data_IF_652755449715
#
_entry.id   IF_652755449715
#
_cell.length_a   1.000
_cell.length_b   1.000
_cell.length_c   1.000
_cell.angle_alpha   90.00
_cell.angle_beta   90.00
_cell.angle_gamma   90.00
#
_symmetry.space_group_name_H-M   'P 1'
#
loop_
_entity.id
_entity.type
_entity.pdbx_description
1 polymer ?
#
# COMPACT_ATOMS: atom_id res chain seq x y z
N UNK A 1 -23.07 -7.61 10.47
CA UNK A 1 -21.94 -8.28 9.52
C UNK A 1 -21.67 -7.97 8.29
N UNK A 2 -20.76 -7.65 7.82
CA UNK A 2 -19.88 -7.59 6.45
C UNK A 2 -19.28 -8.25 6.15
N UNK A 3 -19.45 -8.75 4.70
CA UNK A 3 -19.04 -9.53 3.74
C UNK A 3 -18.11 -8.75 2.16
N UNK A 4 -17.60 -9.31 1.76
CA UNK A 4 -17.24 -8.42 0.25
C UNK A 4 -17.05 -9.52 -0.48
N UNK A 5 -17.97 -9.08 -1.45
CA UNK A 5 -18.48 -9.87 -2.86
C UNK A 5 -17.54 -9.97 -3.79
N UNK A 6 -16.67 -10.72 -4.22
CA UNK A 6 -16.03 -11.04 -5.64
C UNK A 6 -16.62 -10.99 -6.57
N UNK A 7 -16.79 -10.13 -7.89
CA UNK A 7 -17.77 -9.79 -8.77
C UNK A 7 -16.68 -9.90 -10.20
N UNK A 8 -16.93 -10.74 -11.64
CA UNK A 8 -16.75 -10.67 -12.63
C UNK A 8 -17.57 -10.52 -13.55
N UNK A 9 -17.46 -9.85 -14.19
CA UNK A 9 -18.32 -9.47 -15.77
C UNK A 9 -20.06 -9.33 -15.21
N UNK A 10 -20.26 -9.06 -13.96
CA UNK A 10 -21.53 -8.37 -13.16
C UNK A 10 -21.73 -10.25 -12.56
N UNK A 11 -21.04 -11.21 -12.68
CA UNK A 11 -21.09 -12.62 -11.60
C UNK A 11 -20.40 -12.74 -10.72
N UNK A 12 -20.73 -13.18 -9.22
CA UNK A 12 -20.21 -13.47 -8.31
C UNK A 12 -19.37 -15.00 -8.52
N UNK A 13 -17.46 -14.54 -8.23
CA UNK A 13 -17.08 -15.19 -7.99
C UNK A 13 -17.43 -16.35 -6.40
N UNK A 14 -17.16 -15.00 -5.55
CA UNK A 14 -16.86 -15.99 -4.48
C UNK A 14 -17.72 -14.78 -3.30
N UNK A 15 -17.27 -15.33 -2.29
CA UNK A 15 -16.84 -14.10 -1.31
C UNK A 15 -16.33 -14.32 0.00
N UNK A 16 -15.37 -13.39 0.57
CA UNK A 16 -14.63 -12.82 1.20
C UNK A 16 -15.43 -12.75 2.54
N UNK A 17 -15.35 -13.55 3.66
CA UNK A 17 -15.64 -13.57 4.71
C UNK A 17 -14.85 -14.11 6.12
N UNK A 18 -15.08 -12.91 7.51
CA UNK A 18 -14.54 -13.40 8.40
C UNK A 18 -15.34 -14.46 9.34
N UNK A 19 -14.78 -14.79 10.54
CA UNK A 19 -15.03 -16.50 11.32
C UNK A 19 -16.45 -15.94 11.45
N UNK A 20 -17.58 -14.79 12.13
CA UNK A 20 -18.66 -14.53 12.44
C UNK A 20 -19.66 -15.31 11.16
N UNK A 21 -19.06 -15.07 9.96
CA UNK A 21 -20.05 -16.05 8.88
C UNK A 21 -20.34 -16.77 8.73
N UNK A 22 -18.54 -17.56 8.42
CA UNK A 22 -18.41 -19.06 8.74
C UNK A 22 -19.32 -19.81 9.75
N UNK A 23 -18.92 -19.25 11.05
CA UNK A 23 -19.98 -19.18 12.19
C UNK A 23 -21.30 -19.75 12.28
N UNK A 24 -21.97 -18.81 11.88
CA UNK A 24 -23.29 -18.62 11.27
C UNK A 24 -23.68 -19.48 10.23
N UNK A 25 -22.85 -19.96 8.89
CA UNK A 25 -23.36 -20.99 8.64
C UNK A 25 -23.37 -22.46 8.65
N UNK A 26 -22.03 -22.56 9.69
CA UNK A 26 -21.89 -24.05 10.36
C UNK A 26 -22.82 -24.04 11.69
N UNK A 27 -23.64 -22.99 12.01
CA UNK A 27 -24.28 -22.93 13.31
C UNK A 27 -26.21 -23.40 12.04
N UNK A 28 -25.85 -22.29 11.24
CA UNK A 28 -27.24 -23.15 10.70
C UNK A 28 -27.51 -24.28 10.35
N UNK A 29 -25.83 -25.11 9.66
CA UNK A 29 -26.03 -26.81 9.30
C UNK A 29 -26.60 -27.57 10.68
N UNK A 30 -26.00 -26.60 12.07
CA UNK A 30 -25.88 -27.60 13.47
C UNK A 30 -27.62 -27.61 13.59
N UNK A 31 -28.03 -26.26 13.29
CA UNK A 31 -30.05 -26.51 13.90
C UNK A 31 -30.49 -26.88 13.28
N UNK A 32 -30.69 -27.50 12.25
CA UNK A 32 -31.26 -28.19 10.70
C UNK A 32 -30.59 -29.70 10.89
N UNK A 33 -29.65 -30.36 11.52
CA UNK A 33 -29.02 -31.49 11.00
C UNK A 33 -29.99 -32.18 11.48
N UNK A 34 -30.53 -32.44 12.76
CA UNK A 34 -32.18 -33.05 12.83
C UNK A 34 -33.01 -33.31 11.96
N UNK A 35 -33.38 -32.73 11.01
CA UNK A 35 -34.30 -32.78 9.85
C UNK A 35 -33.61 -32.39 7.86
N UNK A 36 -32.04 -32.12 8.16
CA UNK A 36 -31.58 -31.95 6.80
C UNK A 36 -30.50 -32.98 6.55
N UNK A 37 -30.11 -33.78 7.04
CA UNK A 37 -29.42 -34.96 7.34
C UNK A 37 -29.80 -36.23 6.07
N UNK A 38 -31.71 -35.90 5.75
CA UNK A 38 -31.76 -36.25 4.41
C UNK A 38 -32.12 -35.83 3.10
N UNK A 39 -31.50 -34.95 2.90
CA UNK A 39 -30.91 -33.72 2.35
C UNK A 39 -29.86 -33.71 1.70
N UNK A 40 -28.90 -34.09 2.33
CA UNK A 40 -27.32 -33.86 2.25
C UNK A 40 -26.49 -33.92 0.81
N UNK A 41 -27.29 -35.37 0.30
CA UNK A 41 -26.55 -35.40 -0.56
C UNK A 41 -26.52 -35.10 -1.89
N UNK A 42 -27.22 -33.45 -2.64
CA UNK A 42 -27.37 -32.98 -3.47
C UNK A 42 -27.70 -31.69 -3.48
N UNK A 43 -27.44 -31.32 -2.43
CA UNK A 43 -27.34 -29.52 -2.09
C UNK A 43 -26.43 -28.74 -1.90
N UNK A 44 -26.30 -27.45 -1.69
CA UNK A 44 -25.48 -26.53 -1.36
C UNK A 44 -24.91 -26.89 0.14
N UNK A 45 -26.12 -27.20 0.80
CA UNK A 45 -25.57 -27.55 2.31
C UNK A 45 -24.65 -28.90 2.45
N UNK A 46 -24.91 -29.45 1.44
CA UNK A 46 -23.85 -30.87 1.52
C UNK A 46 -22.29 -30.52 1.04
N UNK A 47 -22.48 -29.47 -0.04
CA UNK A 47 -21.04 -29.23 -0.02
C UNK A 47 -20.51 -28.44 1.06
N UNK A 48 -21.23 -27.55 1.60
CA UNK A 48 -20.55 -26.78 2.63
C UNK A 48 -20.92 -27.80 3.96
N UNK A 49 -21.18 -28.15 4.39
CA UNK A 49 -20.58 -29.40 5.13
C UNK A 49 -19.80 -30.22 5.06
N UNK A 50 -19.68 -30.88 4.05
CA UNK A 50 -18.02 -31.30 3.17
C UNK A 50 -17.04 -30.53 3.23
N UNK A 51 -16.92 -29.37 2.97
CA UNK A 51 -16.02 -28.12 2.63
C UNK A 51 -15.32 -28.01 4.07
N UNK A 52 -16.53 -27.40 5.52
CA UNK A 52 -16.57 -27.39 6.68
C UNK A 52 -15.26 -28.34 7.18
N UNK A 53 -16.17 -29.72 7.20
CA UNK A 53 -15.22 -30.87 7.77
C UNK A 53 -13.88 -31.05 7.18
N UNK A 54 -13.42 -30.01 5.94
CA UNK A 54 -12.44 -30.63 5.17
C UNK A 54 -11.23 -29.66 5.61
N UNK A 55 -12.09 -28.30 6.51
CA UNK A 55 -11.13 -27.17 6.90
C UNK A 55 -10.00 -28.23 8.42
N UNK A 56 -8.94 -27.40 8.38
CA UNK A 56 -7.92 -28.04 9.59
C UNK A 56 -8.73 -27.41 11.11
N UNK A 57 -8.56 -28.06 11.72
CA UNK A 57 -9.45 -28.21 13.01
C UNK A 57 -8.66 -26.74 13.46
N UNK A 58 -7.25 -26.00 13.87
CA UNK A 58 -7.29 -25.19 14.12
C UNK A 58 -8.02 -23.75 13.86
N UNK A 59 -8.29 -23.84 12.33
CA UNK A 59 -8.59 -22.56 11.81
C UNK A 59 -9.97 -22.13 12.31
N UNK A 60 -10.71 -23.42 12.71
CA UNK A 60 -12.39 -23.47 12.86
C UNK A 60 -12.40 -23.02 14.27
N UNK A 61 -11.52 -23.76 14.92
CA UNK A 61 -11.93 -23.76 16.46
C UNK A 61 -11.66 -22.88 17.74
N UNK A 62 -10.24 -21.82 17.02
CA UNK A 62 -10.18 -20.67 17.16
C UNK A 62 -10.63 -19.72 17.67
N UNK A 63 -12.10 -19.71 17.23
CA UNK A 63 -12.72 -18.82 17.38
C UNK A 63 -14.19 -18.29 18.95
N UNK A 64 -13.62 -19.72 19.32
CA UNK A 64 -14.90 -19.90 20.76
C UNK A 64 -13.71 -19.86 22.70
N UNK A 65 -12.34 -19.53 22.29
CA UNK A 65 -11.52 -19.37 23.76
C UNK A 65 -11.45 -18.14 23.84
N UNK A 66 -12.03 -17.45 25.11
CA UNK A 66 -11.76 -16.91 25.38
C UNK A 66 -10.28 -16.40 26.01
N UNK A 67 -9.60 -17.38 26.26
CA UNK A 67 -8.15 -17.00 26.55
C UNK A 67 -7.21 -17.99 25.80
N UNK A 68 -7.22 -18.08 24.41
CA UNK A 68 -6.21 -18.34 23.06
C UNK A 68 -5.07 -17.15 23.40
N UNK A 69 -3.98 -17.55 23.35
CA UNK A 69 -3.13 -16.96 23.59
C UNK A 69 -2.54 -16.50 22.24
N UNK A 70 -2.78 -15.27 21.68
CA UNK A 70 -2.90 -14.39 20.61
C UNK A 70 -1.35 -14.86 19.71
N UNK A 71 -1.83 -16.01 18.95
CA UNK A 71 -0.88 -16.72 17.63
C UNK A 71 -0.62 -15.02 17.02
N UNK A 72 0.26 -14.43 17.36
CA UNK A 72 0.94 -13.15 16.47
C UNK A 72 2.15 -14.22 15.61
N UNK A 73 1.87 -13.68 14.80
CA UNK A 73 2.55 -13.41 13.04
C UNK A 73 2.62 -15.65 12.69
N UNK A 74 1.39 -15.30 12.14
CA UNK A 74 1.82 -16.14 10.98
C UNK A 74 2.60 -14.83 10.03
N UNK A 75 3.44 -14.47 9.23
CA UNK A 75 4.17 -13.72 8.61
C UNK A 75 3.64 -14.01 7.42
N UNK A 76 2.49 -13.42 6.94
CA UNK A 76 1.99 -13.01 5.73
C UNK A 76 2.62 -11.31 4.98
N UNK A 77 3.05 -10.73 6.42
CA UNK A 77 3.54 -9.69 6.19
C UNK A 77 4.39 -9.74 4.56
N UNK A 78 5.13 -10.79 4.60
CA UNK A 78 6.33 -10.91 3.74
C UNK A 78 5.37 -11.14 1.96
N UNK A 79 4.31 -11.45 1.97
CA UNK A 79 3.60 -11.52 0.59
C UNK A 79 2.38 -10.47 -0.03
N UNK A 80 2.24 -9.52 1.15
CA UNK A 80 1.80 -8.29 0.76
C UNK A 80 2.22 -6.81 1.43
N UNK A 81 3.30 -7.29 1.73
CA UNK A 81 3.72 -5.93 2.60
C UNK A 81 4.75 -5.48 1.68
N UNK A 82 4.70 -4.72 0.51
CA UNK A 82 5.90 -3.52 0.56
C UNK A 82 5.55 -2.07 0.82
N UNK A 83 4.70 -2.50 2.18
CA UNK A 83 5.14 -1.01 2.76
C UNK A 83 6.67 -1.11 3.35
N UNK A 84 7.18 -0.05 3.30
CA UNK A 84 8.66 0.33 3.52
C UNK A 84 8.09 0.41 4.69
N UNK A 85 8.57 -0.48 5.74
CA UNK A 85 8.83 -0.48 7.04
C UNK A 85 10.08 0.28 7.36
N UNK A 86 9.84 1.66 7.61
CA UNK A 86 10.62 2.42 8.47
C UNK A 86 11.36 1.97 9.47
N UNK A 87 10.81 0.68 10.15
CA UNK A 87 12.00 0.38 11.66
C UNK A 87 13.28 -0.13 11.01
N UNK A 88 13.02 -1.04 9.76
CA UNK A 88 14.87 -1.18 9.55
C UNK A 88 15.31 -0.35 8.70
N UNK A 89 14.39 0.73 8.10
CA UNK A 89 15.64 1.94 7.54
C UNK A 89 16.88 2.39 8.65
N UNK A 90 17.90 2.57 7.94
CA UNK A 90 19.60 2.91 8.90
C UNK A 90 19.60 4.50 8.03
N UNK A 91 20.20 5.32 8.87
CA UNK A 91 20.65 6.65 8.65
C UNK A 91 22.60 6.72 8.37
N UNK A 92 22.53 6.71 7.19
CA UNK A 92 24.30 6.67 6.97
C UNK A 92 24.68 8.03 6.80
N UNK A 93 25.83 8.36 8.28
CA UNK A 93 26.36 9.86 8.22
C UNK A 93 27.85 9.65 7.65
N UNK A 94 28.36 10.92 7.70
CA UNK A 94 29.92 10.95 7.70
C UNK A 94 29.92 11.52 9.01
N UNK A 95 31.71 10.92 9.20
CA UNK A 95 32.12 11.25 11.20
C UNK A 95 31.80 12.31 12.00
N UNK A 96 31.71 13.24 10.79
CA UNK A 96 31.55 14.71 11.16
C UNK A 96 30.10 14.94 11.67
N UNK A 97 29.07 14.20 11.59
CA UNK A 97 27.43 14.32 11.54
C UNK A 97 27.26 13.77 12.65
N UNK A 98 26.90 14.48 13.68
CA UNK A 98 26.14 13.83 14.57
C UNK A 98 24.58 13.88 14.39
N UNK A 99 24.03 12.51 14.76
CA UNK A 99 22.02 12.38 14.74
C UNK A 99 22.31 12.88 16.47
N UNK A 100 20.73 13.25 16.63
CA UNK A 100 20.10 13.16 17.87
C UNK A 100 18.76 12.87 17.23
N UNK A 101 18.08 12.72 18.56
CA UNK A 101 16.29 13.01 17.93
C UNK A 101 15.70 12.17 17.24
N UNK A 102 16.55 10.55 17.02
CA UNK A 102 15.81 9.52 15.75
C UNK A 102 14.79 8.72 16.30
N UNK A 103 13.48 8.83 15.55
CA UNK A 103 12.34 8.52 15.57
C UNK A 103 11.61 7.61 14.63
N UNK A 104 10.99 6.68 14.57
CA UNK A 104 10.10 5.85 13.82
C UNK A 104 8.77 5.70 13.77
N UNK A 105 7.63 6.58 13.34
CA UNK A 105 6.90 6.54 13.91
C UNK A 105 5.78 6.63 12.55
N UNK A 106 4.55 5.46 12.69
CA UNK A 106 3.48 5.57 11.54
C UNK A 106 3.88 5.90 9.77
N UNK A 107 5.25 4.72 9.86
CA UNK A 107 5.69 4.63 8.56
C UNK A 107 6.04 5.73 7.99
N UNK A 108 7.13 7.01 9.03
CA UNK A 108 7.80 8.09 8.54
C UNK A 108 9.01 7.89 9.45
N UNK A 109 10.14 8.44 9.26
CA UNK A 109 11.31 8.54 9.72
C UNK A 109 12.03 9.79 10.37
N UNK A 110 12.25 10.30 11.48
CA UNK A 110 12.52 11.68 11.42
C UNK A 110 14.07 11.60 12.41
N UNK A 111 14.91 12.54 12.14
CA UNK A 111 16.29 12.78 13.03
C UNK A 111 16.48 14.18 12.72
N UNK A 112 17.03 14.48 13.83
CA UNK A 112 17.87 15.92 14.01
C UNK A 112 19.75 15.45 13.46
N UNK A 113 20.00 16.32 12.74
CA UNK A 113 21.39 16.55 12.48
C UNK A 113 22.20 17.62 12.96
N UNK A 114 23.68 17.39 13.21
CA UNK A 114 24.15 18.54 13.63
C UNK A 114 25.68 18.29 13.12
N UNK A 115 26.27 18.76 12.78
CA UNK A 115 27.80 19.13 11.76
C UNK A 115 28.32 19.74 12.53
N UNK A 116 30.16 19.27 12.57
CA UNK A 116 31.07 19.78 13.39
C UNK A 116 31.97 20.80 12.44
N UNK A 117 31.92 20.08 11.15
CA UNK A 117 33.10 20.50 10.12
C UNK A 117 32.79 22.08 9.19
N UNK A 118 33.60 22.67 9.13
CA UNK A 118 32.90 23.57 8.32
C UNK A 118 33.75 23.20 6.87
N UNK A 119 33.97 22.13 6.48
CA UNK A 119 34.46 21.89 4.92
C UNK A 119 33.75 20.66 4.11
N UNK A 120 33.72 21.64 2.91
CA UNK A 120 32.40 20.94 2.07
C UNK A 120 31.22 20.15 2.63
N UNK A 121 30.32 19.47 1.72
CA UNK A 121 28.86 19.11 2.19
C UNK A 121 28.89 17.74 3.07
N UNK A 122 28.71 17.72 4.07
CA UNK A 122 28.20 16.16 4.45
C UNK A 122 26.77 15.76 4.61
N UNK A 123 27.28 14.45 4.17
CA UNK A 123 25.71 13.54 2.92
C UNK A 123 25.10 13.08 4.71
N UNK A 124 23.99 12.90 4.51
CA UNK A 124 23.13 11.82 4.90
C UNK A 124 22.40 11.01 3.89
N UNK A 125 22.35 9.79 4.06
CA UNK A 125 21.89 9.17 3.15
C UNK A 125 20.64 7.68 3.54
N UNK A 126 19.87 8.05 3.12
CA UNK A 126 18.87 6.44 3.56
C UNK A 126 18.88 5.56 3.18
N UNK A 127 18.16 4.77 3.50
CA UNK A 127 18.57 3.04 2.62
C UNK A 127 17.48 3.31 1.34
N UNK A 128 17.62 2.23 0.78
CA UNK A 128 16.75 2.32 -0.91
C UNK A 128 15.33 2.43 -0.72
N UNK A 129 14.64 3.40 -1.24
CA UNK A 129 13.03 3.40 -1.47
C UNK A 129 12.86 3.52 -2.94
N UNK A 130 11.43 2.96 -3.47
CA UNK A 130 11.01 3.04 -5.10
C UNK A 130 10.84 4.29 -5.07
N UNK A 131 9.96 5.24 -4.15
CA UNK A 131 9.30 6.35 -4.16
C UNK A 131 9.47 6.96 -2.64
N UNK A 132 9.30 8.19 -2.68
CA UNK A 132 9.39 9.17 -1.63
C UNK A 132 9.26 10.53 -1.51
N UNK A 133 9.15 10.87 0.46
CA UNK A 133 8.89 12.02 0.23
C UNK A 133 9.85 12.97 1.70
N UNK A 134 10.66 13.41 0.65
CA UNK A 134 11.61 13.77 1.99
C UNK A 134 11.28 15.42 2.13
N UNK A 135 11.16 15.89 3.70
CA UNK A 135 10.92 16.88 4.33
C UNK A 135 11.85 17.06 4.78
N UNK A 136 12.55 18.19 4.95
CA UNK A 136 13.97 18.62 5.99
C UNK A 136 13.04 20.37 6.32
N UNK A 137 13.16 20.89 7.53
CA UNK A 137 13.21 22.28 8.25
C UNK A 137 14.48 22.01 8.80
N UNK A 138 14.61 23.63 8.66
CA UNK A 138 15.67 24.51 8.89
C UNK A 138 15.88 25.23 10.17
N UNK A 139 16.28 25.74 10.73
CA UNK A 139 16.60 26.78 11.75
C UNK A 139 17.22 28.08 12.00
N UNK A 140 18.12 27.73 10.53
CA UNK A 140 18.96 29.57 10.47
C UNK A 140 19.37 28.54 8.77
N UNK A 141 19.79 29.92 8.50
CA UNK A 141 20.30 29.78 6.87
C UNK A 141 21.83 28.38 6.56
N UNK A 142 21.07 27.66 6.56
CA UNK A 142 21.79 26.02 5.74
C UNK A 142 22.09 26.17 4.59
N UNK A 143 23.88 26.36 3.89
CA UNK A 143 23.72 25.58 2.57
C UNK A 143 23.69 23.99 2.66
N UNK A 144 22.45 23.77 1.92
CA UNK A 144 21.92 22.65 1.76
C UNK A 144 21.67 22.30 0.63
N UNK A 145 21.76 20.86 -0.07
CA UNK A 145 21.42 20.35 -1.42
C UNK A 145 20.21 19.32 -0.77
N UNK A 146 19.62 19.00 -1.52
CA UNK A 146 18.40 17.24 -1.20
C UNK A 146 18.27 17.12 -2.45
N UNK A 147 18.08 15.56 -2.37
CA UNK A 147 18.63 14.38 -3.57
C UNK A 147 18.57 13.17 -3.29
N UNK A 148 18.89 12.59 -4.16
CA UNK A 148 18.83 11.28 -3.87
C UNK A 148 20.26 10.51 -4.91
N UNK A 149 20.63 9.36 -4.40
CA UNK A 149 21.85 8.67 -5.22
C UNK A 149 21.52 8.04 -6.27
N UNK A 150 21.45 7.82 -7.55
CA UNK A 150 21.59 6.73 -8.02
C UNK A 150 22.01 5.22 -7.98
N UNK A 151 22.39 5.12 -6.82
CA UNK A 151 23.32 3.80 -6.41
C UNK A 151 22.82 2.99 -5.49
N UNK A 152 23.08 1.61 -4.69
CA UNK A 152 22.63 1.16 -3.73
C UNK A 152 23.04 1.97 -2.47
N UNK A 153 22.33 1.63 -1.59
CA UNK A 153 22.71 2.08 -0.27
C UNK A 153 24.00 2.20 0.47
N UNK A 154 24.62 1.09 -0.27
CA UNK A 154 25.90 0.36 0.48
C UNK A 154 27.02 1.10 -0.53
N UNK A 155 26.86 1.78 -1.30
CA UNK A 155 27.74 2.29 -2.17
C UNK A 155 27.61 3.91 -1.87
N UNK A 156 26.70 4.21 -1.57
CA UNK A 156 25.69 5.70 -1.72
C UNK A 156 26.35 6.08 0.14
N UNK A 157 27.04 4.94 0.86
CA UNK A 157 27.29 5.30 2.54
C UNK A 157 28.97 5.32 2.02
N UNK A 158 29.58 4.97 0.54
CA UNK A 158 31.15 5.63 0.46
C UNK A 158 31.29 6.92 -0.14
N UNK A 159 30.27 7.59 -0.76
CA UNK A 159 29.68 8.96 -1.75
C UNK A 159 29.60 9.96 -0.46
N UNK A 160 29.37 9.37 0.42
CA UNK A 160 28.78 10.03 1.61
C UNK A 160 29.95 10.63 2.69
N UNK A 161 31.10 9.37 2.62
CA UNK A 161 32.39 9.81 3.16
C UNK A 161 33.71 10.27 2.23
N UNK A 162 33.01 9.91 0.94
CA UNK A 162 34.55 11.06 -0.09
C UNK A 162 33.71 12.32 -0.95
N UNK A 163 33.95 13.30 -0.14
CA UNK A 163 33.57 14.29 -1.05
C UNK A 163 33.64 14.70 -2.15
N UNK A 164 34.74 14.06 -3.16
CA UNK A 164 35.09 13.74 -4.58
C UNK A 164 34.08 12.99 -5.10
N UNK A 165 33.14 12.40 -4.75
CA UNK A 165 32.32 10.89 -5.29
C UNK A 165 30.92 11.30 -4.68
N UNK A 166 30.42 12.91 -4.50
CA UNK A 166 29.16 13.71 -4.50
C UNK A 166 28.71 13.54 -5.68
N UNK A 167 29.23 14.10 -6.81
CA UNK A 167 28.75 14.22 -7.78
C UNK A 167 28.13 13.38 -8.70
N UNK A 168 28.11 12.10 -8.14
CA UNK A 168 27.09 11.14 -8.80
C UNK A 168 25.81 11.29 -8.23
N UNK A 169 25.14 11.76 -7.91
CA UNK A 169 23.46 12.06 -7.62
C UNK A 169 22.74 13.08 -8.36
N UNK A 170 21.49 13.57 -7.82
CA UNK A 170 20.89 14.10 -8.39
C UNK A 170 20.06 15.17 -7.41
N UNK A 171 20.80 16.48 -7.36
CA UNK A 171 20.35 17.62 -6.12
C UNK A 171 19.74 18.40 -6.31
N UNK A 172 19.35 19.01 -5.80
CA UNK A 172 18.67 21.05 -5.54
C UNK A 172 19.11 21.44 -4.33
N UNK A 173 19.62 22.34 -4.63
CA UNK A 173 20.22 23.68 -3.81
C UNK A 173 19.35 24.44 -3.88
N UNK A 174 18.88 24.98 -2.53
CA UNK A 174 17.72 26.56 -2.35
C UNK A 174 18.87 27.61 -2.28
N UNK A 175 18.15 28.96 -3.14
CA UNK A 175 18.90 29.88 -3.52
C UNK A 175 17.92 30.93 -2.35
N UNK A 176 18.60 32.10 -2.31
CA UNK A 176 17.41 33.07 -1.27
C UNK A 176 17.38 33.46 -2.56
N UNK A 177 15.82 34.08 -2.27
CA UNK A 177 15.09 34.63 -3.25
C UNK A 177 14.25 33.72 -4.26
N UNK A 178 14.63 32.25 -3.59
CA UNK A 178 13.88 31.20 -4.24
C UNK A 178 13.97 30.68 -5.85
N UNK A 179 15.25 30.83 -5.62
CA UNK A 179 16.24 29.96 -7.28
C UNK A 179 16.27 28.55 -6.14
N UNK A 180 16.34 27.75 -7.26
CA UNK A 180 16.56 26.39 -6.83
C UNK A 180 17.74 26.07 -8.07
N UNK A 181 18.86 25.98 -7.85
CA UNK A 181 20.20 25.25 -8.56
C UNK A 181 19.64 23.74 -8.47
N UNK A 182 19.62 22.89 -9.72
CA UNK A 182 19.71 21.38 -9.96
C UNK A 182 21.10 20.62 -10.16
N UNK A 183 21.30 20.23 -9.62
CA UNK A 183 22.86 19.41 -9.65
C UNK A 183 22.22 18.14 -10.10
N UNK A 184 22.84 17.73 -11.51
CA UNK A 184 22.98 16.21 -12.14
C UNK A 184 24.25 15.59 -12.06
N UNK A 185 24.78 14.61 -12.00
CA UNK A 185 25.67 13.65 -12.91
C UNK A 185 26.54 14.58 -13.92
N UNK A 186 27.57 14.15 -14.56
CA UNK A 186 28.22 14.45 -15.71
C UNK A 186 28.61 13.10 -15.72
N UNK A 187 28.55 12.98 -17.18
CA UNK A 187 28.95 11.56 -18.39
C UNK A 187 30.29 11.19 -17.51
N UNK A 188 31.69 12.31 -17.62
CA UNK A 188 32.64 11.44 -17.54
C UNK A 188 33.50 12.65 -16.88
N UNK A 189 32.98 13.62 -15.98
CA UNK A 189 34.16 14.64 -15.43
C UNK A 189 34.30 14.46 -13.78
N UNK A 190 33.42 13.37 -12.92
CA UNK A 190 33.88 13.69 -11.57
C UNK A 190 33.14 15.03 -11.25
N UNK A 191 32.28 15.70 -12.21
CA UNK A 191 31.70 17.40 -11.51
C UNK A 191 30.19 17.14 -12.00
N UNK A 192 29.43 18.31 -11.10
CA UNK A 192 28.42 18.67 -11.48
C UNK A 192 28.08 19.67 -12.60
N UNK A 193 27.12 18.91 -13.51
CA UNK A 193 26.86 20.27 -14.40
C UNK A 193 25.47 20.78 -13.54
N UNK A 194 25.52 22.77 -13.40
CA UNK A 194 24.38 23.11 -13.28
C UNK A 194 23.50 23.38 -14.64
N UNK A 195 22.42 22.90 -14.46
CA UNK A 195 21.37 23.38 -15.62
C UNK A 195 20.81 24.78 -14.67
N UNK A 196 21.42 25.60 -15.72
CA UNK A 196 20.37 27.22 -15.45
C UNK A 196 19.40 27.47 -16.26
N UNK A 197 18.09 26.86 -16.11
CA UNK A 197 17.67 27.11 -16.74
C UNK A 197 15.80 27.05 -16.38
N UNK A 198 15.64 28.03 -15.80
CA UNK A 198 14.13 28.35 -15.77
C UNK A 198 12.76 27.34 -14.90
N UNK A 199 13.28 27.36 -13.95
CA UNK A 199 11.59 27.56 -12.66
C UNK A 199 12.48 28.15 -11.01
N UNK A 200 11.94 29.62 -11.11
CA UNK A 200 11.73 30.34 -9.88
C UNK A 200 10.87 29.38 -8.80
N UNK A 201 11.16 29.14 -7.81
CA UNK A 201 10.67 28.58 -6.74
C UNK A 201 10.51 29.38 -5.16
N UNK A 202 10.09 30.34 -5.89
CA UNK A 202 10.23 31.42 -4.58
C UNK A 202 10.18 31.31 -3.30
N UNK A 203 11.12 31.29 -2.52
CA UNK A 203 11.71 31.43 -1.25
C UNK A 203 12.57 32.40 -0.25
N UNK A 204 10.82 33.16 0.21
CA UNK A 204 11.40 33.77 1.23
C UNK A 204 10.46 33.63 1.92
N UNK A 205 11.09 33.61 3.05
CA UNK A 205 10.54 33.44 4.45
C UNK A 205 10.34 34.95 5.26
N UNK A 206 9.48 35.72 5.21
CA UNK A 206 9.84 37.04 5.98
C UNK A 206 9.97 36.59 7.46
N UNK A 207 9.76 35.84 8.17
CA UNK A 207 10.17 35.38 9.71
C UNK A 207 10.59 34.36 10.14
N UNK A 208 11.89 34.04 9.39
CA UNK A 208 13.09 33.87 9.62
C UNK A 208 13.01 32.32 10.52
N UNK A 209 12.03 31.38 10.31
CA UNK A 209 12.76 30.54 11.02
C UNK A 209 11.90 28.70 11.04
N UNK A 210 11.61 29.08 9.68
CA UNK A 210 11.15 27.75 9.21
C UNK A 210 11.34 27.15 7.94
N UNK A 211 12.09 26.58 7.18
CA UNK A 211 11.52 26.14 5.62
C UNK A 211 11.29 24.75 5.98
N UNK A 212 10.61 24.24 4.95
CA UNK A 212 10.06 22.63 4.59
C UNK A 212 10.43 22.71 3.88
N UNK A 213 11.47 22.09 3.16
CA UNK A 213 12.00 21.63 1.78
C UNK A 213 11.05 19.69 1.61
N UNK A 214 10.24 20.13 0.63
CA UNK A 214 9.68 19.01 0.34
C UNK A 214 10.23 18.07 -0.98
N UNK A 215 11.02 17.15 -1.32
CA UNK A 215 11.03 16.60 -2.54
C UNK A 215 10.12 15.12 -2.74
N UNK A 216 9.60 15.15 -3.95
CA UNK A 216 8.98 13.67 -4.06
C UNK A 216 9.78 12.91 -5.26
N UNK A 217 9.66 11.58 -5.59
CA UNK A 217 9.93 11.31 -6.85
C UNK A 217 8.87 10.34 -6.97
N UNK A 218 8.22 10.71 -7.93
CA UNK A 218 7.22 10.19 -8.24
C UNK A 218 7.11 8.96 -10.00
N UNK A 219 6.46 8.30 -9.82
CA UNK A 219 5.64 7.74 -11.64
C UNK A 219 4.74 7.82 -12.10
N UNK A 220 4.16 9.24 -12.05
CA UNK A 220 3.30 9.58 -13.41
C UNK A 220 2.66 9.04 -14.76
N UNK A 221 2.07 8.49 -14.65
CA UNK A 221 1.02 8.41 -15.75
C UNK A 221 1.10 8.07 -17.11
N UNK A 222 2.45 7.70 -17.47
CA UNK A 222 2.50 7.82 -19.73
C UNK A 222 3.05 6.37 -19.40
N UNK A 223 2.95 5.21 -18.81
CA UNK A 223 3.21 3.83 -19.27
C UNK A 223 4.74 3.52 -19.11
N UNK A 224 5.47 5.10 -19.13
CA UNK A 224 7.03 4.52 -19.50
C UNK A 224 8.01 4.85 -18.24
N UNK A 225 6.99 4.61 -16.87
CA UNK A 225 8.79 4.05 -15.85
C UNK A 225 9.07 5.07 -15.50
N UNK A 226 8.86 6.56 -15.89
CA UNK A 226 9.58 7.94 -15.94
C UNK A 226 9.30 8.24 -15.11
N UNK A 227 10.64 8.51 -13.85
CA UNK A 227 10.41 9.53 -12.39
C UNK A 227 10.45 10.53 -12.96
N UNK A 228 9.53 11.67 -11.75
CA UNK A 228 9.72 13.05 -11.74
C UNK A 228 9.91 13.20 -10.52
N UNK A 229 10.80 14.13 -10.81
CA UNK A 229 11.08 15.13 -9.34
C UNK A 229 10.64 15.85 -9.22
N UNK A 230 9.84 16.46 -8.05
CA UNK A 230 9.26 17.58 -7.68
C UNK A 230 10.15 18.27 -6.54
N UNK A 231 9.69 19.91 -6.08
CA UNK A 231 9.66 20.50 -5.07
C UNK A 231 9.06 21.03 -4.28
N UNK A 232 9.03 21.33 -3.21
CA UNK A 232 7.90 22.05 -2.78
C UNK A 232 8.43 22.98 -1.87
N UNK A 233 7.96 23.89 -1.62
CA UNK A 233 8.49 25.18 -0.19
C UNK A 233 7.89 24.94 0.97
N UNK A 234 6.51 24.87 1.16
CA UNK A 234 5.85 24.59 2.02
C UNK A 234 4.86 22.94 1.98
N UNK A 235 4.23 23.22 2.97
CA UNK A 235 3.57 22.28 3.80
C UNK A 235 1.95 21.79 2.51
N UNK A 236 1.82 22.77 1.84
CA UNK A 236 0.93 23.30 0.41
C UNK A 236 1.37 21.58 -0.58
N UNK A 237 0.20 21.87 -1.36
CA UNK A 237 0.07 21.03 -2.46
C UNK A 237 0.73 21.94 -3.87
N UNK A 238 1.56 22.96 -3.50
CA UNK A 238 2.31 23.57 -4.94
C UNK A 238 3.82 22.50 -5.14
N UNK A 239 3.71 21.85 -6.09
CA UNK A 239 4.66 21.07 -6.77
C UNK A 239 5.10 21.61 -7.79
N UNK A 240 6.70 21.77 -7.59
CA UNK A 240 6.84 22.42 -8.78
C UNK A 240 7.70 21.15 -9.46
N UNK A 241 7.38 20.79 -10.58
CA UNK A 241 8.53 19.83 -11.22
C UNK A 241 9.99 20.78 -12.06
N UNK A 242 10.72 19.55 -11.41
CA UNK A 242 12.25 19.75 -12.16
C UNK A 242 12.53 18.98 -13.09
N UNK A 243 13.38 19.40 -14.08
CA UNK A 243 14.51 18.94 -14.97
C UNK A 243 15.44 18.66 -15.03
N UNK A 244 15.98 17.38 -15.09
CA UNK A 244 17.66 17.38 -15.45
C UNK A 244 18.07 17.10 -16.05
N UNK A 245 19.69 17.68 -16.89
CA UNK A 245 20.19 17.85 -17.79
C UNK A 245 20.25 15.97 -18.50
N UNK A 246 20.20 15.16 -17.75
CA UNK A 246 20.35 13.39 -17.68
C UNK A 246 19.04 13.11 -17.07
N UNK A 247 18.69 12.09 -17.55
CA UNK A 247 17.50 11.18 -17.56
C UNK A 247 17.45 10.50 -15.99
N UNK A 248 16.10 11.08 -15.00
CA UNK A 248 16.49 10.38 -13.79
C UNK A 248 16.53 8.82 -13.99
N UNK A 249 16.90 7.85 -13.35
CA UNK A 249 17.01 6.66 -13.27
C UNK A 249 15.48 6.00 -13.18
N UNK A 250 15.38 4.65 -14.18
CA UNK A 250 14.30 4.29 -14.61
C UNK A 250 13.61 3.58 -12.92
N UNK A 251 12.06 3.40 -12.86
CA UNK A 251 11.43 2.73 -11.57
C UNK A 251 11.75 2.15 -11.26
N UNK A 252 12.30 0.80 -11.69
CA UNK A 252 13.05 -0.45 -11.43
C UNK A 252 13.92 -0.57 -10.64
N UNK A 253 14.73 0.89 -10.46
CA UNK A 253 16.14 0.65 -10.08
C UNK A 253 15.66 1.27 -8.16
N UNK A 254 16.09 1.12 -7.37
CA UNK A 254 15.97 1.93 -5.92
C UNK A 254 17.06 2.87 -5.83
N UNK A 255 16.56 3.76 -5.52
CA UNK A 255 16.98 5.28 -4.88
C UNK A 255 17.31 5.61 -3.35
N UNK A 256 18.49 5.97 -3.16
CA UNK A 256 19.11 6.57 -1.78
C UNK A 256 18.61 7.87 -1.60
N UNK A 257 18.11 8.40 -0.83
CA UNK A 257 17.33 9.63 -0.62
C UNK A 257 18.68 10.02 0.16
N UNK A 258 18.86 11.66 -0.24
CA UNK A 258 20.20 12.29 0.30
C UNK A 258 19.82 13.53 0.62
N UNK A 259 20.66 13.90 1.63
CA UNK A 259 20.34 15.84 2.08
C UNK A 259 21.95 15.70 2.85
N UNK A 260 23.00 16.64 1.96
CA UNK A 260 24.14 17.60 1.96
C UNK A 260 24.00 18.18 2.35
N UNK A 261 24.82 18.95 3.57
CA UNK A 261 24.48 20.16 4.13
C UNK A 261 26.35 20.64 4.30
N UNK A 262 26.30 21.92 5.03
CA UNK A 262 27.57 22.24 5.17
C UNK A 262 27.52 23.53 6.22
N UNK A 263 28.80 23.68 7.02
CA UNK A 263 28.17 24.68 8.14
C UNK A 263 28.31 23.84 9.65
N UNK A 264 29.35 24.54 10.39
CA UNK A 264 29.38 23.77 12.24
C UNK A 264 28.18 24.24 12.23
N UNK A 265 27.50 23.40 13.64
CA UNK A 265 26.69 24.01 14.54
C UNK A 265 25.40 24.05 14.47
N UNK A 266 24.52 24.10 13.03
CA UNK A 266 23.55 23.79 12.16
C UNK A 266 22.66 22.80 12.73
N UNK A 267 21.09 22.45 12.88
CA UNK A 267 20.23 21.82 13.07
C UNK A 267 19.42 21.54 11.96
N UNK A 268 19.32 20.43 11.17
CA UNK A 268 18.73 20.12 10.50
C UNK A 268 17.58 19.00 10.99
N UNK A 269 16.59 19.40 10.69
CA UNK A 269 15.44 18.48 10.99
C UNK A 269 15.09 17.60 10.12
N UNK A 270 15.53 16.07 9.27
CA UNK A 270 14.67 15.66 8.44
C UNK A 270 13.38 14.39 8.70
N UNK A 271 12.58 14.88 7.93
CA UNK A 271 11.40 13.46 7.99
C UNK A 271 11.79 13.27 6.42
N UNK A 272 11.72 11.53 6.47
CA UNK A 272 11.45 10.63 5.48
C UNK A 272 10.11 9.55 5.43
N UNK A 273 9.52 10.13 4.34
CA UNK A 273 8.16 9.51 4.08
C UNK A 273 8.04 8.62 3.37
N UNK A 274 8.35 7.00 2.80
CA UNK A 274 8.16 6.17 1.99
C UNK A 274 7.01 6.49 0.81
N UNK A 275 6.63 7.00 0.14
CA UNK A 275 5.47 6.55 -0.13
C UNK A 275 4.88 5.11 -0.78
N UNK A 276 4.03 4.49 -0.42
CA UNK A 276 3.15 3.31 -0.73
C UNK A 276 3.02 3.53 -2.28
N UNK A 277 3.66 2.83 -2.65
CA UNK A 277 3.88 2.42 -4.37
C UNK A 277 2.57 2.97 -4.91
N UNK A 278 2.11 3.94 -5.43
CA UNK A 278 0.66 4.68 -6.27
C UNK A 278 0.55 3.61 -6.95
N UNK A 279 1.28 2.42 -7.47
CA UNK A 279 0.14 1.34 -7.85
C UNK A 279 -0.38 0.00 -7.22
N UNK A 280 -0.20 0.00 -6.03
CA UNK A 280 -1.09 -0.45 -5.29
C UNK A 280 -2.21 -0.22 -5.39
N UNK A 281 -3.07 -0.87 -6.25
CA UNK A 281 -4.64 -1.02 -5.78
C UNK A 281 -4.94 -1.45 -4.53
N UNK A 282 -6.31 -0.83 -3.69
CA UNK A 282 -6.11 -1.29 -2.40
C UNK A 282 -6.02 -3.44 -2.57
N UNK A 283 -5.79 -3.80 -1.52
CA UNK A 283 -5.32 -5.50 -1.72
C UNK A 283 -6.92 -6.37 -2.09
N UNK A 284 -7.04 -6.42 -3.05
CA UNK A 284 -7.79 -6.93 -3.95
C UNK A 284 -8.45 -8.00 -2.71
N UNK A 285 -7.54 -8.38 -2.15
CA UNK A 285 -8.49 -9.36 -0.94
C UNK A 285 -7.77 -9.02 0.54
N UNK A 286 -8.86 -8.84 1.43
CA UNK A 286 -8.56 -8.37 2.67
C UNK A 286 -7.59 -8.79 3.63
N UNK A 287 -6.48 -8.67 4.26
CA UNK A 287 -5.55 -8.86 4.50
C UNK A 287 -5.77 -10.11 5.82
N UNK A 288 -7.19 -9.99 6.27
CA UNK A 288 -7.58 -10.26 7.47
C UNK A 288 -8.78 -11.31 6.87
N UNK A 289 -9.26 -11.38 6.11
CA UNK A 289 -10.23 -12.24 5.56
C UNK A 289 -9.85 -14.18 5.95
N UNK A 290 -10.57 -15.19 6.24
CA UNK A 290 -10.01 -15.68 6.92
C UNK A 290 -11.19 -17.08 6.10
N UNK A 291 -11.79 -16.82 5.65
CA UNK A 291 -12.82 -17.87 4.39
C UNK A 291 -13.12 -17.67 3.13
N UNK A 292 -12.84 -18.37 2.45
CA UNK A 292 -13.13 -17.43 0.46
C UNK A 292 -15.11 -18.65 0.58
N UNK A 293 -15.64 -18.13 -0.35
CA UNK A 293 -16.94 -19.06 -0.10
C UNK A 293 -17.51 -18.64 -1.24
N UNK A 294 -17.64 -19.75 -1.93
CA UNK A 294 -17.72 -20.03 -3.40
C UNK A 294 -19.65 -19.79 -3.73
N UNK A 295 -20.43 -19.71 -4.78
CA UNK A 295 -21.49 -19.86 -5.04
C UNK A 295 -22.14 -21.02 -4.85
N UNK A 296 -21.96 -22.24 -4.34
CA UNK A 296 -21.99 -23.45 -4.02
C UNK A 296 -22.22 -23.60 -1.97
N UNK A 297 -21.66 -22.56 -2.24
CA UNK A 297 -21.19 -22.60 -0.18
C UNK A 297 -20.18 -23.84 0.05
N UNK A 298 -19.11 -23.83 -1.23
CA UNK A 298 -17.66 -24.40 -0.56
C UNK A 298 -16.95 -23.45 0.08
N UNK A 299 -16.41 -23.78 1.22
CA UNK A 299 -15.87 -22.84 2.52
C UNK A 299 -14.50 -23.05 2.39
N UNK A 300 -13.67 -22.72 1.98
CA UNK A 300 -12.13 -22.67 1.77
C UNK A 300 -11.45 -21.71 2.52
N UNK A 301 -10.32 -22.25 3.17
CA UNK A 301 -9.42 -20.88 4.36
C UNK A 301 -8.73 -19.95 3.24
N UNK A 302 -8.74 -18.54 3.23
CA UNK A 302 -8.14 -17.73 2.92
C UNK A 302 -7.07 -17.79 2.33
N UNK A 303 -6.56 -17.67 1.35
CA UNK A 303 -5.32 -18.04 0.78
C UNK A 303 -5.07 -17.31 -0.24
N UNK A 304 -4.20 -16.24 -0.89
CA UNK A 304 -3.82 -15.74 -1.61
C UNK A 304 -4.11 -16.24 -3.17
N UNK A 305 -3.33 -17.60 -2.91
CA UNK A 305 -3.10 -18.57 -4.16
C UNK A 305 -4.43 -19.48 -4.48
N UNK A 306 -5.06 -19.45 -3.43
CA UNK A 306 -6.48 -20.20 -3.57
C UNK A 306 -7.28 -19.23 -4.13
N UNK A 307 -7.84 -17.89 -3.85
CA UNK A 307 -8.17 -16.87 -4.70
C UNK A 307 -7.87 -16.57 -6.06
N UNK A 308 -6.86 -16.37 -6.71
CA UNK A 308 -6.36 -16.27 -7.94
C UNK A 308 -6.14 -17.29 -8.68
N UNK A 309 -6.27 -18.79 -7.98
CA UNK A 309 -6.70 -20.31 -8.67
C UNK A 309 -7.88 -20.12 -9.20
N UNK A 310 -9.24 -19.78 -8.17
CA UNK A 310 -10.29 -19.52 -8.24
C UNK A 310 -11.13 -18.65 -9.49
N UNK A 311 -10.15 -17.31 -9.17
CA UNK A 311 -10.23 -15.94 -10.31
C UNK A 311 -9.81 -16.62 -11.59
N UNK A 312 -9.06 -17.34 -11.66
CA UNK A 312 -8.72 -17.87 -13.02
C UNK A 312 -9.29 -19.20 -13.49
N UNK A 313 -9.61 -19.79 -12.69
CA UNK A 313 -10.75 -21.08 -13.50
C UNK A 313 -12.04 -20.16 -13.38
N UNK A 314 -12.46 -19.21 -13.02
CA UNK A 314 -13.50 -18.00 -13.51
C UNK A 314 -12.98 -16.81 -15.16
N UNK A 315 -11.72 -17.47 -15.53
CA UNK A 315 -11.24 -16.82 -16.46
C UNK A 315 -10.59 -15.20 -16.44
N UNK A 316 -10.72 -15.18 -14.76
CA UNK A 316 -9.82 -13.69 -15.09
C UNK A 316 -8.50 -13.79 -14.98
N UNK A 317 -7.92 -12.91 -15.96
CA UNK A 317 -6.34 -13.04 -16.74
C UNK A 317 -5.88 -12.57 -15.54
N UNK A 318 -6.19 -11.20 -15.14
CA UNK A 318 -5.78 -10.31 -14.43
C UNK A 318 -6.60 -9.47 -13.14
N UNK A 319 -5.94 -9.27 -11.83
CA UNK A 319 -6.72 -8.73 -10.94
C UNK A 319 -7.89 -7.53 -11.03
N UNK A 320 -6.95 -6.54 -11.99
CA UNK A 320 -7.56 -5.55 -12.07
C UNK A 320 -9.26 -5.67 -13.40
N UNK A 321 -9.71 -7.27 -13.49
CA UNK A 321 -10.84 -7.17 -13.89
C UNK A 321 -11.93 -7.83 -13.33
N UNK A 322 -11.29 -7.72 -11.48
CA UNK A 322 -12.89 -7.96 -10.31
C UNK A 322 -12.57 -6.75 -9.83
N UNK A 323 -14.65 -7.02 -9.54
CA UNK A 323 -14.78 -5.94 -8.74
C UNK A 323 -15.14 -6.18 -7.32
N UNK A 324 -14.77 -5.76 -6.10
CA UNK A 324 -15.02 -5.64 -5.06
C UNK A 324 -16.32 -4.90 -4.15
N UNK A 325 -16.94 -5.14 -3.79
CA UNK A 325 -18.28 -5.33 -3.18
C UNK A 325 -18.26 -5.36 -1.96
N UNK A 326 -18.22 -4.42 -0.53
CA UNK A 326 -18.65 -4.85 0.37
C UNK A 326 -20.32 -4.60 1.05
N UNK A 327 -20.90 -6.13 1.21
CA UNK A 327 -22.25 -5.76 1.57
C UNK A 327 -22.52 -6.07 3.10
N UNK A 328 -23.47 -5.73 3.73
CA UNK A 328 -23.96 -5.36 4.71
C UNK A 328 -24.69 -6.93 5.00
N UNK A 329 -24.51 -8.11 5.63
CA UNK A 329 -25.49 -9.06 5.82
C UNK A 329 -26.51 -9.03 6.37
N UNK A 330 -28.11 -8.78 5.52
CA UNK A 330 -28.65 -8.39 6.60
C UNK A 330 -29.83 -10.13 6.55
N UNK A 331 -31.31 -10.25 8.04
CA UNK A 331 -31.51 -11.26 7.94
C UNK A 331 -32.49 -11.48 6.50
N UNK A 332 -32.36 -10.72 5.96
CA UNK A 332 -33.19 -11.03 4.17
C UNK A 332 -32.18 -12.10 3.35
N UNK A 333 -31.05 -11.36 3.04
CA UNK A 333 -30.05 -11.74 2.30
C UNK A 333 -29.60 -13.20 2.79
N UNK A 334 -30.00 -13.52 4.49
CA UNK A 334 -29.15 -14.71 4.98
C UNK A 334 -30.51 -15.80 5.26
N UNK A 335 -31.64 -15.05 4.76
CA UNK A 335 -33.19 -15.96 4.36
C UNK A 335 -33.29 -16.45 3.00
N UNK A 336 -32.61 -15.51 1.98
CA UNK A 336 -32.55 -15.95 0.34
C UNK A 336 -31.53 -17.22 0.17
N UNK A 337 -30.00 -16.69 1.12
CA UNK A 337 -29.27 -17.82 0.81
C UNK A 337 -29.38 -19.00 1.60
N UNK A 338 -30.24 -19.31 2.60
CA UNK A 338 -30.68 -20.36 3.42
C UNK A 338 -31.45 -21.40 2.21
N UNK A 339 -32.45 -20.87 2.31
CA UNK A 339 -33.74 -20.91 1.12
C UNK A 339 -33.40 -21.61 -0.03
N UNK A 340 -32.46 -20.78 -0.96
CA UNK A 340 -31.61 -21.39 -1.94
C UNK A 340 -30.78 -22.52 -2.47
N UNK A 341 -30.12 -22.41 -0.76
CA UNK A 341 -29.30 -23.72 -0.42
C UNK A 341 -30.18 -25.05 -0.26
N UNK A 342 -31.08 -24.70 0.59
CA UNK A 342 -31.95 -25.95 0.95
C UNK A 342 -32.59 -26.50 -0.38
N UNK A 343 -32.88 -25.87 -1.17
CA UNK A 343 -33.63 -25.99 -2.70
C UNK A 343 -32.15 -27.08 -3.81
N UNK A 344 -31.14 -27.10 -3.25
CA UNK A 344 -29.83 -27.20 -3.65
C UNK A 344 -29.04 -27.04 -5.06
N UNK A 345 -29.49 -25.54 -5.22
CA UNK A 345 -29.18 -25.15 -6.33
C UNK A 345 -27.43 -24.09 -6.34
N UNK A 346 -27.18 -24.51 -7.21
CA UNK A 346 -25.70 -23.98 -7.38
C UNK A 346 -25.47 -22.29 -7.31
N UNK A 347 -26.68 -21.19 -7.81
CA UNK A 347 -26.23 -20.19 -7.75
C UNK A 347 -26.92 -19.32 -6.45
N UNK A 348 -26.33 -19.89 -5.06
CA UNK A 348 -26.71 -19.42 -3.98
C UNK A 348 -26.55 -18.07 -3.81
N UNK A 349 -25.32 -17.46 -4.23
CA UNK A 349 -24.54 -16.37 -3.66
C UNK A 349 -24.75 -15.32 -4.86
N UNK A 350 -25.45 -15.87 -6.04
CA UNK A 350 -25.97 -14.89 -7.20
C UNK A 350 -27.40 -14.54 -6.58
N UNK A 351 -28.41 -15.56 -6.14
CA UNK A 351 -29.65 -15.43 -5.54
C UNK A 351 -29.59 -14.45 -4.63
N UNK A 352 -28.77 -14.40 -3.40
CA UNK A 352 -28.75 -14.02 -2.49
C UNK A 352 -28.39 -12.50 -2.58
N UNK A 353 -27.51 -12.04 -3.09
CA UNK A 353 -26.70 -10.99 -3.85
C UNK A 353 -26.84 -10.15 -4.75
N UNK A 354 -27.10 -10.72 -5.72
CA UNK A 354 -27.61 -10.34 -7.42
C UNK A 354 -28.87 -9.41 -7.17
N UNK A 355 -29.52 -9.77 -6.37
CA UNK A 355 -30.64 -9.07 -5.98
C UNK A 355 -31.10 -7.86 -5.90
N UNK A 356 -30.45 -6.50 -6.13
CA UNK A 356 -30.93 -5.68 -5.93
C UNK A 356 -30.99 -4.26 -7.08
N UNK A 357 -30.29 -5.17 -8.14
CA UNK A 357 -30.06 -4.30 -9.43
C UNK A 357 -31.90 -4.50 -10.48
N UNK A 358 -32.79 -5.04 -9.66
CA UNK A 358 -33.94 -5.23 -10.56
C UNK A 358 -35.11 -5.31 -9.65
N UNK A 359 -35.56 -4.78 -8.54
CA UNK A 359 -37.34 -4.93 -8.16
C UNK A 359 -38.27 -4.32 -9.53
N UNK A 360 -38.11 -5.44 -10.05
CA UNK A 360 -39.47 -5.52 -10.71
C UNK A 360 -40.68 -5.93 -9.72
N UNK A 361 -41.28 -4.89 -9.66
CA UNK A 361 -42.66 -5.58 -8.73
C UNK A 361 -43.74 -6.49 -9.72
N UNK A 362 -43.67 -8.23 -9.79
CA UNK A 362 -44.18 -9.05 -9.98
C UNK A 362 -45.17 -9.12 -9.25
N UNK A 363 -46.52 -8.43 -9.77
CA UNK A 363 -47.62 -7.99 -9.14
C UNK A 363 -48.50 -9.58 -9.80
N UNK A 364 -48.83 -10.65 -8.69
CA UNK A 364 -49.70 -11.66 -8.87
C UNK A 364 -50.70 -11.00 -9.00
N UNK A 365 -51.21 -11.33 -10.24
CA UNK A 365 -52.87 -11.45 -10.66
C UNK A 365 -53.58 -12.63 -10.19
N UNK A 366 -53.84 -13.19 -9.16
CA UNK A 366 -54.74 -13.54 -8.75
C UNK A 366 -56.04 -14.35 -10.19
N UNK A 367 -55.82 -15.06 -11.31
CA UNK A 367 -56.51 -15.12 -11.71
C UNK A 367 -58.15 -15.82 -11.18
N UNK A 368 -59.30 -14.61 -11.23
CA UNK A 368 -60.63 -15.02 -11.05
C UNK A 368 -60.80 -16.11 -12.08
N UNK A 369 -61.50 -17.32 -11.98
CA UNK A 369 -62.41 -18.24 -12.14
C UNK A 369 -63.51 -17.78 -13.17
N UNK A 370 -63.93 -17.80 -14.42
CA UNK A 370 -65.01 -17.38 -14.64
C UNK A 370 -65.91 -18.55 -14.69
N UNK A 371 -67.07 -18.87 -14.74
CA UNK A 371 -68.29 -19.71 -14.52
C UNK A 371 -68.39 -20.34 -16.26
#
# INVERSE_FOLDING_TARGET
>A
MKVDVIKKDGKIIFLEAGNDFADMLANTLKASLGSIASLSDAGGFGTLAKSISELRDPVFLEGNSSNAKKVTSLDISEAFSDAVDCSQMQVHRNSSCTVSNEWKRGGQMGCTFTNSSSSYYYGICFDEVADFELSVTVSQNVNMMLGFFPVPALLAKNLVKEPSKQHSGFFVQPKDGGNVTVYSPQANSGSYSSQSKGTSVFCHNENGNEYELRIRVSTKGSGSGMRIFEVSKTAGTDWTQLAFSQNLPTSDKKISPAVLFCGSGQFLNVTLTPKKPSLLQDPVFHPYCKFLISNSLATCESSSLKAFEILRQCGAKDADSVQVTTVTVTKEILCRLIARAMLGKSDVLEYAFGGAAGSGSRSMSLGRGGA
#
